data_IF_603061407322
#
_entry.id   IF_603061407322
#
_cell.length_a   1.000
_cell.length_b   1.000
_cell.length_c   1.000
_cell.angle_alpha   90.00
_cell.angle_beta   90.00
_cell.angle_gamma   90.00
#
_symmetry.space_group_name_H-M   'P 1'
#
loop_
_entity.id
_entity.type
_entity.pdbx_description
1 polymer ?
#
# COMPACT_ATOMS: atom_id res chain seq x y z
N UNK A 1 -2.83 -18.56 -3.84
CA UNK A 1 -1.32 -18.77 -5.01
C UNK A 1 -0.60 -17.95 -4.65
N UNK A 2 0.61 -18.56 -5.44
CA UNK A 2 2.23 -17.49 -4.66
C UNK A 2 1.90 -15.82 -4.53
N UNK A 3 1.15 -15.47 -5.38
CA UNK A 3 1.26 -14.12 -5.13
C UNK A 3 0.67 -12.91 -3.50
N UNK A 4 -0.66 -14.48 -3.46
CA UNK A 4 -0.90 -14.02 -1.18
C UNK A 4 -0.15 -14.68 -0.94
N UNK A 5 1.44 -15.42 -1.10
CA UNK A 5 2.11 -16.19 -0.19
C UNK A 5 3.20 -15.51 -0.39
N UNK A 6 3.36 -14.82 -1.56
CA UNK A 6 4.83 -13.31 -1.48
C UNK A 6 4.53 -12.40 -0.55
N UNK A 7 3.28 -11.60 -0.49
CA UNK A 7 2.48 -10.47 0.52
C UNK A 7 2.48 -11.38 1.46
N UNK A 8 2.39 -12.30 2.22
CA UNK A 8 1.89 -13.11 3.56
C UNK A 8 3.16 -13.13 3.87
N UNK A 9 4.26 -13.68 3.53
CA UNK A 9 5.47 -13.86 3.80
C UNK A 9 6.36 -12.80 4.12
N UNK A 10 6.13 -12.08 2.98
CA UNK A 10 7.45 -10.77 2.91
C UNK A 10 6.37 -9.18 3.80
N UNK A 11 5.39 -9.41 4.05
CA UNK A 11 5.07 -8.42 5.25
C UNK A 11 5.25 -8.84 6.45
N UNK A 12 4.49 -9.70 6.86
CA UNK A 12 4.53 -10.56 7.76
C UNK A 12 6.01 -11.18 8.64
N UNK A 13 6.93 -11.75 8.20
CA UNK A 13 8.30 -12.59 8.78
C UNK A 13 9.21 -11.18 8.16
N UNK A 14 9.01 -10.22 7.05
CA UNK A 14 10.65 -9.00 6.72
C UNK A 14 9.97 -7.90 7.20
N UNK A 15 8.54 -7.49 6.81
CA UNK A 15 8.35 -6.08 7.08
C UNK A 15 7.70 -5.65 8.65
N UNK A 16 7.04 -7.36 9.32
CA UNK A 16 6.73 -7.19 10.44
C UNK A 16 5.76 -6.20 11.16
N UNK A 17 4.51 -5.77 10.41
CA UNK A 17 4.31 -4.45 10.82
C UNK A 17 3.13 -4.42 11.98
N UNK A 18 3.56 -2.97 13.03
CA UNK A 18 2.84 -2.91 13.50
C UNK A 18 1.65 -2.41 13.60
N UNK A 19 0.67 -2.17 15.08
CA UNK A 19 -0.73 -1.02 14.33
C UNK A 19 -0.23 0.36 14.72
N UNK A 20 -0.96 1.21 13.72
CA UNK A 20 -0.66 2.50 13.46
C UNK A 20 0.53 2.68 12.90
N UNK A 21 1.44 2.05 12.51
CA UNK A 21 2.57 2.49 11.06
C UNK A 21 2.18 2.47 9.69
N UNK A 22 2.91 2.88 9.11
CA UNK A 22 2.84 3.02 7.82
C UNK A 22 3.05 2.09 6.74
N UNK A 23 2.05 1.55 6.06
CA UNK A 23 2.64 0.38 5.17
C UNK A 23 2.32 1.57 3.68
N UNK A 24 3.29 1.52 3.29
CA UNK A 24 3.45 2.10 1.55
C UNK A 24 3.85 0.84 0.91
N UNK A 25 2.53 1.13 -0.51
CA UNK A 25 2.89 -0.40 -1.78
C UNK A 25 3.03 -0.27 -2.78
N UNK A 26 3.91 -0.51 -3.36
CA UNK A 26 3.59 -0.22 -5.39
C UNK A 26 3.06 -1.27 -5.69
N UNK A 27 2.67 -0.90 -7.27
CA UNK A 27 1.66 -1.65 -7.79
C UNK A 27 0.67 -1.91 -7.20
N UNK A 28 0.00 -0.72 -5.98
CA UNK A 28 -1.16 -1.29 -5.29
C UNK A 28 -2.07 -2.51 -5.81
N UNK A 29 -2.57 -2.24 -7.11
CA UNK A 29 -3.90 -2.69 -7.49
C UNK A 29 -3.54 -4.65 -8.19
N UNK A 30 -1.78 -4.72 -8.44
CA UNK A 30 -1.41 -5.60 -8.72
C UNK A 30 -1.57 -7.11 -7.98
N UNK A 31 -1.74 -8.66 -8.31
CA UNK A 31 -1.87 -9.16 -7.28
C UNK A 31 -1.25 -9.35 -5.73
N UNK A 32 -0.06 -9.61 -6.41
CA UNK A 32 0.91 -9.21 -4.30
C UNK A 32 0.39 -7.57 -4.15
N UNK A 33 0.77 -6.89 -4.49
CA UNK A 33 0.20 -5.79 -4.29
C UNK A 33 -1.37 -5.09 -3.10
N UNK A 34 -2.38 -5.56 -3.86
CA UNK A 34 -3.84 -5.92 -3.45
C UNK A 34 -3.79 -6.83 -1.89
N UNK A 35 -3.01 -7.60 -1.97
CA UNK A 35 -2.37 -8.43 -1.10
C UNK A 35 -2.15 -8.13 0.17
N UNK A 36 -1.28 -7.77 0.13
CA UNK A 36 -0.07 -6.80 0.76
C UNK A 36 -0.83 -5.77 1.56
N UNK A 37 -1.51 -4.80 1.05
CA UNK A 37 -1.88 -3.34 1.59
C UNK A 37 -3.58 -4.12 2.10
N UNK A 38 -4.25 -5.09 1.95
CA UNK A 38 -5.63 -5.57 2.80
C UNK A 38 -4.64 -6.10 3.63
N UNK A 39 -3.56 -7.52 4.03
CA UNK A 39 -3.22 -7.66 5.19
C UNK A 39 -2.60 -6.66 6.16
N UNK A 40 -1.82 -5.30 5.51
CA UNK A 40 -1.59 -3.99 6.09
C UNK A 40 -2.33 -3.63 7.40
N UNK A 41 -3.76 -3.60 6.30
CA UNK A 41 -5.20 -3.38 7.14
C UNK A 41 -5.83 -3.95 8.44
N UNK A 42 -5.65 -5.16 7.80
CA UNK A 42 -5.86 -6.09 9.06
C UNK A 42 -5.17 -6.16 9.59
N UNK A 43 -3.70 -5.48 9.94
CA UNK A 43 -2.78 -5.27 11.43
C UNK A 43 -2.76 -4.25 11.49
N UNK A 44 -3.52 -2.85 11.30
CA UNK A 44 -3.94 -2.25 12.03
C UNK A 44 -2.89 -1.02 11.18
N UNK A 45 -2.45 -1.33 10.20
CA UNK A 45 -1.87 0.19 9.45
C UNK A 45 -2.04 1.27 8.63
N UNK A 46 -2.01 2.26 8.46
CA UNK A 46 -2.17 3.36 7.28
C UNK A 46 -1.53 3.02 6.41
N UNK A 47 -2.63 2.50 5.37
CA UNK A 47 -2.09 1.60 3.81
C UNK A 47 -2.12 2.62 2.69
N UNK A 48 -1.16 3.21 2.41
CA UNK A 48 -0.81 3.81 1.40
C UNK A 48 -0.27 3.40 -0.53
N UNK A 49 -1.25 3.32 -0.66
CA UNK A 49 -1.35 2.71 -2.17
C UNK A 49 -0.55 3.46 -3.35
N UNK A 50 0.30 2.84 -4.35
CA UNK A 50 0.98 3.65 -5.46
C UNK A 50 0.50 2.45 -6.32
N UNK A 51 -0.31 3.21 -7.51
CA UNK A 51 -1.01 2.53 -8.72
C UNK A 51 -0.69 3.94 -9.67
N UNK A 52 -0.81 2.87 -11.20
CA UNK A 52 -0.69 3.84 -12.44
C UNK A 52 -2.02 4.37 -12.97
N UNK A 53 -2.68 4.98 -12.82
CA UNK A 53 -4.01 5.49 -13.20
C UNK A 53 -5.48 5.57 -11.97
N UNK A 54 -5.89 7.02 -11.99
CA UNK A 54 -6.39 7.34 -11.71
C UNK A 54 -7.99 6.08 -10.92
N UNK A 55 -8.25 5.40 -11.94
CA UNK A 55 -9.06 3.98 -11.71
C UNK A 55 -8.65 3.12 -11.02
N UNK A 56 -7.35 2.46 -10.95
CA UNK A 56 -6.58 1.69 -10.10
C UNK A 56 -6.83 2.42 -8.84
N UNK A 57 -6.27 3.63 -8.43
CA UNK A 57 -6.38 4.30 -7.75
C UNK A 57 -7.76 4.29 -6.74
N UNK A 58 -8.74 4.26 -7.23
CA UNK A 58 -10.09 4.26 -6.98
C UNK A 58 -10.90 3.00 -6.49
N UNK A 59 -10.14 1.79 -7.21
CA UNK A 59 -10.16 0.55 -7.10
C UNK A 59 -9.47 0.23 -5.73
N UNK A 60 -8.39 0.75 -5.65
CA UNK A 60 -7.67 0.40 -4.04
C UNK A 60 -8.32 0.77 -3.13
N UNK A 61 -9.05 2.12 -2.86
CA UNK A 61 -9.60 2.59 -1.77
C UNK A 61 -10.91 2.17 -1.64
N UNK A 62 -11.33 2.02 -2.39
CA UNK A 62 -13.09 1.61 -2.22
C UNK A 62 -13.73 0.13 -2.88
N UNK A 63 -12.43 -0.38 -2.96
CA UNK A 63 -12.93 -2.04 -3.23
C UNK A 63 -11.91 -2.64 -1.82
N UNK A 64 -10.40 -2.47 -2.09
CA UNK A 64 -9.44 -3.03 -1.35
C UNK A 64 -9.29 -2.64 0.12
N UNK A 65 -9.97 -1.48 0.28
CA UNK A 65 -9.63 -0.81 1.98
C UNK A 65 -8.45 0.27 1.79
N UNK A 66 -8.07 0.36 1.26
CA UNK A 66 -6.44 1.48 1.39
C UNK A 66 -6.54 2.48 1.79
N UNK A 67 -5.78 3.14 2.72
CA UNK A 67 -6.59 4.42 3.02
C UNK A 67 -6.28 5.51 1.92
N UNK A 68 -5.61 5.68 1.41
CA UNK A 68 -4.94 6.30 0.34
C UNK A 68 -4.31 5.76 -0.97
N UNK A 69 -4.39 6.02 -2.23
CA UNK A 69 -3.96 5.40 -3.25
C UNK A 69 -3.23 6.94 -4.24
N UNK A 70 -2.48 6.42 -5.10
CA UNK A 70 -1.85 7.62 -5.26
C UNK A 70 -1.31 7.15 -6.56
N UNK A 71 -1.85 8.24 -7.71
CA UNK A 71 -0.93 8.01 -9.11
C UNK A 71 0.23 8.81 -9.12
N UNK A 72 1.27 7.43 -9.71
CA UNK A 72 2.88 7.67 -9.92
C UNK A 72 2.98 8.48 -10.98
N UNK A 73 1.91 8.17 -11.61
CA UNK A 73 1.96 9.86 -13.45
C UNK A 73 1.76 10.91 -13.02
N UNK A 74 0.79 11.29 -11.70
CA UNK A 74 0.79 12.68 -10.77
C UNK A 74 2.38 13.73 -11.05
N UNK A 75 2.34 14.95 -11.48
CA UNK A 75 3.51 15.28 -11.80
C UNK A 75 4.07 15.70 -9.89
N UNK A 76 3.11 16.02 -9.35
CA UNK A 76 3.21 15.96 -8.24
C UNK A 76 3.38 15.04 -7.09
N UNK A 77 3.38 13.98 -7.24
CA UNK A 77 3.34 12.77 -6.85
C UNK A 77 4.19 12.89 -5.31
N UNK A 78 5.30 12.77 -5.51
CA UNK A 78 6.15 13.65 -4.79
C UNK A 78 5.59 14.42 -3.22
N UNK A 79 5.23 15.33 -3.34
CA UNK A 79 4.42 16.00 -2.96
C UNK A 79 3.11 15.36 -2.32
N UNK A 80 2.59 14.41 -2.94
CA UNK A 80 1.19 13.86 -2.85
C UNK A 80 1.67 12.38 -1.43
N UNK A 81 2.70 11.99 -1.99
CA UNK A 81 3.34 10.68 -1.08
C UNK A 81 3.46 11.05 0.38
N UNK A 82 4.20 12.26 0.59
CA UNK A 82 4.41 13.25 1.81
C UNK A 82 3.36 13.51 2.31
N UNK A 83 2.33 14.22 2.09
CA UNK A 83 1.06 14.74 2.63
C UNK A 83 0.72 13.27 3.14
N UNK A 84 0.47 12.34 2.19
CA UNK A 84 -0.01 10.55 2.50
C UNK A 84 0.26 9.88 3.44
N UNK A 85 1.57 10.20 3.70
CA UNK A 85 2.84 9.60 4.70
C UNK A 85 2.97 10.95 6.01
N UNK A 86 2.79 11.60 6.92
CA UNK A 86 2.82 12.37 7.87
C UNK A 86 3.69 12.42 8.78
N UNK A 87 3.59 10.94 9.09
CA UNK A 87 4.40 10.40 9.99
C UNK A 87 5.68 9.52 9.43
N UNK A 88 6.09 9.41 7.78
CA UNK A 88 7.40 9.19 7.27
C UNK A 88 6.44 8.07 6.92
N UNK A 89 7.39 6.40 6.26
CA UNK A 89 6.98 5.23 5.90
C UNK A 89 7.66 4.41 7.04
N UNK A 90 7.07 3.58 7.59
CA UNK A 90 7.93 2.46 8.36
C UNK A 90 7.94 1.32 7.38
N UNK A 91 7.58 1.42 6.65
CA UNK A 91 7.20 -0.24 5.34
C UNK A 91 7.04 0.02 4.38
N UNK A 92 8.36 0.03 3.32
CA UNK A 92 7.88 0.72 2.21
C UNK A 92 7.87 -1.17 1.26
N UNK A 93 6.64 -1.65 0.55
CA UNK A 93 6.43 -3.70 -0.22
C UNK A 93 7.07 -2.82 -1.79
N UNK A 94 7.65 -2.67 -2.50
CA UNK A 94 8.72 -3.04 -3.68
C UNK A 94 7.61 -4.44 -4.08
#
# INVERSE_FOLDING_TARGET
GMPGFTAYMGLLDIGQPKEGETLVVAAATGPVGATVGQIGKLKGCRVVGVAGGAEKCRHAIEVLGFDVCLDHHADDFAEQLAKACPKGVDIYYE
#
